data_IF_241057321083
#
_entry.id   IF_241057321083
#
_cell.length_a   1.000
_cell.length_b   1.000
_cell.length_c   1.000
_cell.angle_alpha   90.00
_cell.angle_beta   90.00
_cell.angle_gamma   90.00
#
_symmetry.space_group_name_H-M   'P 1'
#
loop_
_entity.id
_entity.type
_entity.pdbx_description
1 polymer ?
#
# COMPACT_ATOMS: atom_id res chain seq x y z
N UNK A 1 -8.00 14.68 -1.93
CA UNK A 1 -7.42 13.62 -2.33
C UNK A 1 -8.54 12.51 -3.12
N UNK A 2 -9.03 11.83 -3.79
CA UNK A 2 -10.18 11.13 -4.14
C UNK A 2 -9.56 9.69 -3.73
N UNK A 3 -10.43 8.75 -3.54
CA UNK A 3 -9.86 7.10 -3.91
C UNK A 3 -8.86 6.70 -5.10
N UNK A 4 -9.32 7.17 -6.23
CA UNK A 4 -8.48 7.09 -7.44
C UNK A 4 -7.40 7.66 -7.09
N UNK A 5 -7.37 8.98 -6.78
CA UNK A 5 -5.78 9.18 -6.47
C UNK A 5 -4.79 8.85 -5.67
N UNK A 6 -5.78 8.00 -4.42
CA UNK A 6 -5.03 7.42 -3.31
C UNK A 6 -4.36 5.67 -4.25
N UNK A 7 -5.12 5.38 -5.00
CA UNK A 7 -4.49 4.14 -5.89
C UNK A 7 -3.06 4.50 -6.80
N UNK A 8 -3.53 5.28 -7.36
CA UNK A 8 -2.21 5.90 -7.79
C UNK A 8 -0.95 6.39 -7.58
N UNK A 9 -1.23 6.92 -6.09
CA UNK A 9 -0.40 7.32 -5.17
C UNK A 9 0.61 6.16 -4.99
N UNK A 10 -0.49 5.21 -4.20
CA UNK A 10 0.19 3.41 -4.04
C UNK A 10 1.17 2.96 -5.35
N UNK A 11 0.67 2.80 -6.63
CA UNK A 11 1.51 2.74 -7.05
C UNK A 11 2.56 3.39 -7.31
N UNK A 12 3.08 4.68 -7.40
CA UNK A 12 3.69 5.29 -7.80
C UNK A 12 4.73 5.22 -6.51
N UNK A 13 4.45 5.44 -5.24
CA UNK A 13 5.54 4.95 -3.71
C UNK A 13 5.07 4.04 -2.84
N UNK A 14 5.00 2.81 -3.15
CA UNK A 14 4.25 1.77 -2.85
C UNK A 14 4.95 1.76 -1.39
N UNK A 15 4.07 1.47 -0.50
CA UNK A 15 4.86 0.91 0.96
C UNK A 15 5.43 -0.29 1.75
N UNK A 16 5.88 -0.90 0.74
CA UNK A 16 6.04 -2.51 0.01
C UNK A 16 7.18 -2.66 -0.31
N UNK A 17 7.61 -1.41 -1.00
CA UNK A 17 8.72 -1.64 -2.56
C UNK A 17 9.56 -0.39 -1.45
N UNK A 18 11.64 -1.40 -1.65
CA UNK A 18 12.19 -0.39 -1.20
C UNK A 18 13.22 -0.66 -2.51
N UNK A 19 13.35 -0.09 -3.32
CA UNK A 19 14.33 0.57 -4.20
C UNK A 19 15.82 0.68 -3.84
N UNK A 20 16.52 0.29 -4.51
CA UNK A 20 18.06 0.13 -3.86
C UNK A 20 18.33 1.88 -4.62
N UNK A 21 17.68 2.12 -5.54
CA UNK A 21 17.92 3.41 -6.39
C UNK A 21 16.55 4.52 -6.75
N UNK A 22 16.45 5.35 -6.36
CA UNK A 22 15.84 6.53 -6.13
C UNK A 22 14.93 6.82 -7.93
N UNK A 23 15.52 6.38 -8.81
CA UNK A 23 15.27 6.70 -9.96
C UNK A 23 14.24 5.06 -10.66
N UNK A 24 14.78 4.43 -10.09
CA UNK A 24 13.81 2.71 -10.14
C UNK A 24 12.45 2.99 -9.98
N UNK A 25 11.85 2.19 -10.96
CA UNK A 25 10.54 2.71 -10.70
C UNK A 25 9.86 1.26 -9.91
N UNK A 26 9.16 2.00 -9.28
CA UNK A 26 8.85 0.28 -8.26
C UNK A 26 8.17 -0.39 -8.65
N UNK A 27 8.17 -1.68 -7.87
CA UNK A 27 7.73 -3.24 -8.61
C UNK A 27 5.76 -3.44 -9.13
N UNK A 28 5.59 -3.28 -9.95
CA UNK A 28 4.17 -3.59 -9.95
C UNK A 28 3.62 -4.53 -9.15
N UNK A 29 2.06 -3.84 -8.81
CA UNK A 29 1.31 -4.83 -7.87
C UNK A 29 1.03 -6.31 -8.40
N UNK A 30 0.80 -7.17 -7.50
CA UNK A 30 0.94 -8.37 -7.85
C UNK A 30 -0.56 -8.74 -8.23
N UNK A 31 -1.24 -8.08 -8.00
CA UNK A 31 -2.66 -7.84 -8.02
C UNK A 31 -4.02 -7.12 -7.74
N UNK A 32 -5.08 -7.26 -8.10
CA UNK A 32 -6.12 -5.94 -7.54
C UNK A 32 -6.09 -5.58 -6.61
N UNK A 33 -5.90 -6.54 -5.62
CA UNK A 33 -6.17 -6.42 -4.06
C UNK A 33 -4.88 -5.73 -3.17
N UNK A 34 -3.70 -5.97 -4.09
CA UNK A 34 -2.28 -5.60 -3.65
C UNK A 34 -2.20 -4.28 -4.19
N UNK A 35 -2.52 -3.82 -5.19
CA UNK A 35 -2.88 -2.53 -5.80
C UNK A 35 -3.88 -1.24 -4.77
N UNK A 36 -4.95 -2.25 -4.25
CA UNK A 36 -5.70 -1.35 -3.54
C UNK A 36 -5.26 -1.58 -2.08
N UNK A 37 -4.71 -2.40 -1.69
CA UNK A 37 -3.68 -2.20 -0.06
C UNK A 37 -2.62 -1.17 0.03
N UNK A 38 -2.01 -1.10 -1.18
CA UNK A 38 -1.06 -0.21 -1.20
C UNK A 38 -1.72 1.58 -1.52
N UNK A 39 -2.70 1.52 -1.98
CA UNK A 39 -3.68 2.60 -2.26
C UNK A 39 -4.57 3.05 -0.91
N UNK A 40 -4.72 1.93 0.27
CA UNK A 40 -5.02 2.52 1.60
C UNK A 40 -3.95 3.36 2.38
N UNK A 41 -2.99 2.32 2.42
CA UNK A 41 -1.48 3.17 3.10
C UNK A 41 -0.97 4.02 2.32
N UNK A 42 -1.08 4.44 1.30
CA UNK A 42 -0.68 5.97 0.55
C UNK A 42 -2.07 7.00 1.07
N UNK A 43 -3.60 6.70 1.30
CA UNK A 43 -4.13 7.25 2.10
C UNK A 43 -3.79 7.62 3.53
N UNK A 44 -3.12 6.54 4.44
CA UNK A 44 -3.14 7.19 5.68
C UNK A 44 -1.54 7.47 6.01
N UNK A 45 -0.80 6.99 5.26
CA UNK A 45 0.53 8.03 5.42
C UNK A 45 0.63 9.41 4.83
N UNK A 46 -0.39 9.96 4.52
CA UNK A 46 -1.12 11.56 4.50
C UNK A 46 -1.87 12.05 5.44
N UNK A 47 -1.67 11.05 6.91
CA UNK A 47 -2.71 11.49 7.72
C UNK A 47 -2.10 12.04 9.28
N UNK A 48 -1.70 13.18 9.06
CA UNK A 48 -1.35 13.39 10.43
C UNK A 48 -1.48 12.44 11.60
N UNK A 49 -0.41 12.11 12.77
CA UNK A 49 -0.17 10.69 13.68
C UNK A 49 -0.54 9.61 13.03
N UNK A 50 -0.98 9.44 11.74
CA UNK A 50 -0.81 7.97 11.57
C UNK A 50 0.09 7.86 10.88
N UNK A 51 0.65 8.46 9.85
CA UNK A 51 1.77 8.47 8.60
C UNK A 51 2.92 8.58 9.79
N UNK A 52 3.15 9.54 10.73
CA UNK A 52 4.25 9.12 11.88
C UNK A 52 4.91 8.15 12.04
N UNK A 53 3.71 7.03 12.65
CA UNK A 53 3.96 6.37 13.33
C UNK A 53 3.81 4.77 11.87
N UNK A 54 3.78 4.92 10.56
CA UNK A 54 3.48 4.09 9.33
C UNK A 54 5.29 4.36 9.17
N UNK A 55 5.83 5.34 9.34
CA UNK A 55 7.59 5.71 8.30
C UNK A 55 8.07 4.93 9.83
N UNK A 56 7.50 4.90 11.13
CA UNK A 56 8.80 4.12 11.72
C UNK A 56 8.47 2.50 11.37
N UNK A 57 7.83 2.18 10.73
CA UNK A 57 8.31 0.90 10.67
C UNK A 57 8.82 0.02 10.10
N UNK A 58 9.19 -0.98 10.02
CA UNK A 58 10.55 -1.36 9.58
C UNK A 58 9.98 -2.78 7.97
N UNK A 59 10.83 -2.27 7.28
CA UNK A 59 10.48 -2.77 5.87
C UNK A 59 10.01 -4.02 5.93
N UNK A 60 10.22 -5.51 6.43
CA UNK A 60 9.98 -6.69 6.25
C UNK A 60 8.68 -6.36 7.02
N UNK A 61 8.17 -5.57 7.97
CA UNK A 61 6.83 -5.56 8.89
C UNK A 61 5.79 -4.41 7.76
N UNK A 62 6.46 -3.70 7.16
CA UNK A 62 5.64 -2.85 5.91
C UNK A 62 5.06 -4.07 5.19
N UNK A 63 6.02 -4.91 4.33
CA UNK A 63 5.83 -5.80 3.45
C UNK A 63 4.24 -6.72 4.18
N UNK A 64 4.28 -7.00 5.14
CA UNK A 64 3.45 -8.37 5.88
C UNK A 64 2.49 -7.14 5.85
N UNK A 65 2.45 -6.08 6.18
CA UNK A 65 1.17 -5.24 6.35
C UNK A 65 -0.21 -5.35 4.81
N UNK A 66 1.11 -4.72 4.36
CA UNK A 66 0.17 -5.02 2.75
C UNK A 66 -0.33 -6.02 1.99
N UNK A 67 0.12 -7.09 2.24
CA UNK A 67 -0.02 -8.22 2.20
C UNK A 67 -1.16 -9.12 3.17
N UNK A 68 -0.97 -8.27 3.92
CA UNK A 68 -2.63 -8.41 5.31
C UNK A 68 -3.88 -7.99 4.77
N UNK A 69 -3.50 -6.37 4.31
CA UNK A 69 -4.40 -5.64 3.63
C UNK A 69 -4.83 -6.32 2.22
N UNK A 70 -3.97 -6.66 1.56
CA UNK A 70 -4.76 -7.48 0.47
C UNK A 70 -5.52 -8.61 0.69
N UNK A 71 -4.85 -9.56 1.32
CA UNK A 71 -5.73 -10.51 2.20
C UNK A 71 -7.04 -10.54 2.42
N UNK A 72 -7.04 -9.44 3.31
CA UNK A 72 -8.43 -9.01 3.60
C UNK A 72 -9.30 -8.64 2.39
N UNK A 73 -8.78 -7.75 1.67
CA UNK A 73 -9.26 -7.05 0.33
C UNK A 73 -10.00 -8.20 -0.34
N UNK A 74 -9.02 -9.29 -0.67
CA UNK A 74 -9.27 -10.73 -1.78
C UNK A 74 -10.77 -11.43 -0.93
N UNK A 75 -10.50 -11.52 0.49
CA UNK A 75 -11.91 -12.00 1.50
C UNK A 75 -13.08 -11.31 1.11
N UNK A 76 -12.94 -9.98 1.27
CA UNK A 76 -14.33 -9.31 1.39
C UNK A 76 -14.71 -9.45 0.11
N UNK A 77 -14.08 -9.19 -1.06
CA UNK A 77 -14.73 -9.54 -2.81
C UNK A 77 -15.06 -10.55 -2.62
N UNK A 78 -14.76 -11.71 -1.98
CA UNK A 78 -15.12 -13.39 -2.11
C UNK A 78 -16.23 -13.44 -1.24
N UNK A 79 -16.18 -12.67 -0.74
CA UNK A 79 -17.94 -13.08 0.86
C UNK A 79 -18.94 -12.13 0.41
N UNK A 80 -18.58 -11.16 -0.83
CA UNK A 80 -19.99 -10.04 -1.02
C UNK A 80 -20.36 -10.21 -2.91
N UNK A 81 -19.68 -11.89 -3.52
CA UNK A 81 -20.24 -11.56 -4.65
C UNK A 81 -20.45 -12.81 -5.30
#
# INVERSE_FOLDING_TARGET
MTAKSKLEMGEKFPYDDFPDDDSAMPSPAVDWAHAAARGVLADLEGRRGVGQELEQVDDETRVELVQSVAEIIRLAHQTKS
#
